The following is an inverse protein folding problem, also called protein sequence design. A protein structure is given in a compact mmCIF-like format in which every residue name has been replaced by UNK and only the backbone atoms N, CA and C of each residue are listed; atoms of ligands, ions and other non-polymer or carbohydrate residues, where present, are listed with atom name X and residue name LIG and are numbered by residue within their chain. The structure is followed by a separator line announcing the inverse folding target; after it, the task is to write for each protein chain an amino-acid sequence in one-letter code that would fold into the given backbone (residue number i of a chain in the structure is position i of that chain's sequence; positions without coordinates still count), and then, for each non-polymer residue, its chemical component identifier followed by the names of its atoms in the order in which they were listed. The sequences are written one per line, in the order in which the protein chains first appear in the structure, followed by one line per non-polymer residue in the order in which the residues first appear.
data_IF_478200548793
#
_entry.id   IF_478200548793
#
_cell.length_a   1.000
_cell.length_b   1.000
_cell.length_c   1.000
_cell.angle_alpha   90.00
_cell.angle_beta   90.00
_cell.angle_gamma   90.00
#
_symmetry.space_group_name_H-M   'P 1'
#
loop_
_entity.id
_entity.type
_entity.pdbx_description
1 polymer ?
#
# COMPACT_ATOMS: atom_id res chain seq x y z
N UNK A 1 26.25 -9.85 18.58
CA UNK A 1 26.00 -9.50 19.94
C UNK A 1 24.42 -8.25 18.89
N UNK A 2 23.76 -8.89 19.42
CA UNK A 2 22.38 -8.12 18.56
C UNK A 2 21.40 -7.56 19.37
N UNK A 3 21.52 -6.89 19.13
CA UNK A 3 20.43 -5.34 19.46
C UNK A 3 18.69 -5.61 19.72
N UNK A 4 18.15 -6.25 20.15
CA UNK A 4 16.96 -6.02 20.44
C UNK A 4 16.39 -4.73 20.04
N UNK A 5 15.88 -4.71 18.58
CA UNK A 5 15.31 -2.89 18.28
C UNK A 5 13.92 -3.26 18.73
N UNK A 6 12.95 -2.93 20.05
CA UNK A 6 12.03 -2.93 20.34
C UNK A 6 10.76 -2.93 19.40
N UNK A 7 11.09 -1.13 18.60
CA UNK A 7 10.13 -0.59 17.68
C UNK A 7 9.88 -1.41 16.08
N UNK A 8 11.41 -1.65 15.91
CA UNK A 8 11.33 -2.40 14.53
C UNK A 8 10.45 -3.93 14.50
N UNK A 9 11.22 -4.81 16.04
CA UNK A 9 10.73 -5.95 15.61
C UNK A 9 9.17 -5.78 16.18
N UNK A 10 8.59 -4.87 16.74
CA UNK A 10 7.06 -4.65 16.79
C UNK A 10 6.72 -4.54 15.69
N UNK A 11 6.84 -3.54 14.61
CA UNK A 11 6.70 -3.15 13.21
C UNK A 11 6.51 -4.46 12.73
N UNK A 12 7.54 -4.95 12.35
CA UNK A 12 7.47 -6.59 12.04
C UNK A 12 6.24 -7.47 12.33
N UNK A 13 6.25 -7.22 13.98
CA UNK A 13 5.10 -8.61 14.89
C UNK A 13 3.67 -7.92 14.09
N UNK A 14 3.61 -6.48 14.39
CA UNK A 14 1.96 -5.61 14.76
C UNK A 14 1.70 -5.67 13.13
N UNK A 15 2.30 -5.78 12.07
CA UNK A 15 2.08 -5.67 10.76
C UNK A 15 2.04 -3.95 10.26
N UNK A 16 3.46 -3.90 9.96
CA UNK A 16 2.72 -2.94 8.59
C UNK A 16 2.85 -3.65 7.87
N UNK A 17 1.77 -3.51 7.62
CA UNK A 17 0.37 -3.92 6.65
C UNK A 17 0.77 -2.68 6.16
N UNK A 18 1.93 -2.23 5.45
CA UNK A 18 2.26 -1.95 3.90
C UNK A 18 1.47 -1.63 2.61
N UNK A 19 0.14 -1.67 3.18
CA UNK A 19 -0.97 -1.09 2.20
C UNK A 19 -0.23 0.13 1.72
N UNK A 20 0.66 0.31 0.39
CA UNK A 20 0.92 1.07 -0.55
C UNK A 20 -0.48 1.94 -1.05
N UNK A 21 -1.44 2.39 -0.28
CA UNK A 21 -1.95 3.22 -0.43
C UNK A 21 -2.01 4.14 -1.98
N UNK A 22 -1.97 4.30 -3.18
CA UNK A 22 -2.19 5.34 -4.54
C UNK A 22 -2.72 6.58 -4.09
N UNK A 23 -4.21 5.86 -3.49
CA UNK A 23 -4.79 7.20 -3.92
C UNK A 23 -6.50 7.04 -2.97
N UNK A 24 -6.94 7.40 -2.30
CA UNK A 24 -8.39 7.45 -1.60
C UNK A 24 -9.23 8.55 -2.93
N UNK A 25 -10.24 7.93 -3.24
CA UNK A 25 -11.51 8.71 -3.81
C UNK A 25 -12.69 8.54 -2.82
N UNK A 26 -12.80 9.98 -2.77
CA UNK A 26 -14.25 10.25 -1.65
C UNK A 26 -15.00 11.23 -2.22
N UNK A 27 -16.71 11.11 -2.53
CA UNK A 27 -17.22 11.83 -3.37
C UNK A 27 -16.63 12.97 -4.58
N UNK A 28 -16.12 13.75 -4.51
CA UNK A 28 -15.90 14.73 -5.74
C UNK A 28 -14.40 14.65 -5.72
N UNK A 29 -13.58 14.28 -4.30
CA UNK A 29 -12.25 14.80 -4.08
C UNK A 29 -11.29 12.96 -4.47
N UNK A 30 -10.04 13.67 -4.90
CA UNK A 30 -8.99 12.58 -5.26
C UNK A 30 -8.45 12.65 -3.84
N UNK A 31 -7.53 11.96 -3.38
CA UNK A 31 -6.32 12.29 -2.08
C UNK A 31 -5.00 11.15 -2.63
N UNK A 32 -4.35 11.50 -3.14
CA UNK A 32 -3.31 10.90 -3.99
C UNK A 32 -1.77 10.74 -3.03
N UNK A 33 -1.67 9.90 -2.41
CA UNK A 33 -0.25 9.70 -1.17
C UNK A 33 1.16 9.63 -2.18
N UNK A 34 0.66 8.39 -3.26
CA UNK A 34 1.74 8.58 -4.61
C UNK A 34 0.97 8.70 -5.94
N UNK A 35 2.34 9.47 -6.84
CA UNK A 35 1.54 9.80 -7.81
C UNK A 35 3.04 9.37 -8.82
N UNK A 36 2.75 8.91 -10.44
CA UNK A 36 3.53 8.22 -11.13
C UNK A 36 4.44 9.01 -12.49
N UNK A 37 5.43 9.49 -12.08
CA UNK A 37 5.99 10.99 -12.97
C UNK A 37 6.60 9.75 -14.54
N UNK A 38 6.04 10.20 -15.59
CA UNK A 38 6.68 9.79 -16.65
C UNK A 38 5.57 8.58 -17.86
N UNK A 39 5.67 7.99 -18.45
CA UNK A 39 4.83 7.35 -19.20
C UNK A 39 4.55 5.91 -18.62
N UNK A 40 4.21 4.73 -18.91
CA UNK A 40 3.62 3.18 -18.83
C UNK A 40 5.10 2.37 -18.48
N UNK A 41 6.10 2.78 -19.40
CA UNK A 41 7.37 1.90 -19.47
C UNK A 41 8.53 2.85 -18.91
N UNK A 42 8.61 3.92 -18.26
CA UNK A 42 9.84 4.65 -18.01
C UNK A 42 8.97 5.25 -16.38
N UNK A 43 7.77 5.13 -15.95
CA UNK A 43 7.02 5.93 -15.00
C UNK A 43 7.89 5.91 -13.57
N UNK A 44 8.41 6.53 -13.14
CA UNK A 44 8.94 7.00 -11.55
C UNK A 44 7.54 6.95 -10.60
N UNK A 45 7.63 6.05 -9.23
CA UNK A 45 6.72 6.63 -8.36
C UNK A 45 7.44 7.47 -7.49
N UNK A 46 6.42 8.58 -7.10
CA UNK A 46 7.30 9.44 -6.14
C UNK A 46 6.13 9.92 -4.94
N UNK A 47 6.24 9.92 -3.56
CA UNK A 47 5.32 9.82 -2.78
C UNK A 47 5.71 11.24 -1.87
N UNK A 48 5.14 12.45 -2.45
CA UNK A 48 5.10 14.00 -1.89
C UNK A 48 4.93 13.40 -0.03
N UNK A 49 5.46 15.00 0.29
CA UNK A 49 5.68 14.91 1.64
C UNK A 49 4.05 15.36 2.06
N UNK A 50 3.30 16.26 1.41
CA UNK A 50 2.04 16.12 1.65
C UNK A 50 1.45 15.48 0.45
N UNK A 51 0.06 14.77 0.84
CA UNK A 51 -0.63 14.28 -0.68
C UNK A 51 -1.35 15.24 -1.39
N UNK A 52 -1.28 14.42 -2.56
CA UNK A 52 -2.03 15.55 -3.75
C UNK A 52 -3.27 15.35 -3.68
N UNK A 53 -4.04 16.65 -3.67
CA UNK A 53 -5.50 16.57 -3.65
C UNK A 53 -6.21 17.17 -5.00
N UNK A 54 -7.08 16.82 -5.69
CA UNK A 54 -7.82 16.29 -6.63
C UNK A 54 -9.17 17.06 -6.64
N UNK A 55 -10.30 17.88 -6.76
CA UNK A 55 -11.52 17.84 -7.21
C UNK A 55 -11.70 17.30 -8.94
N UNK A 56 -12.35 15.69 -8.79
CA UNK A 56 -12.45 15.10 -9.74
C UNK A 56 -14.15 15.75 -10.61
N UNK A 57 -14.70 16.76 -10.19
CA UNK A 57 -15.40 17.13 -10.66
C UNK A 57 -15.53 18.45 -11.72
N UNK A 58 -14.40 18.97 -10.90
CA UNK A 58 -13.60 20.32 -11.48
C UNK A 58 -12.97 20.12 -12.72
N UNK A 59 -11.89 19.30 -12.22
CA UNK A 59 -10.92 18.97 -12.97
C UNK A 59 -10.42 17.28 -13.00
N UNK A 60 -11.57 16.56 -13.81
CA UNK A 60 -11.30 15.21 -14.38
C UNK A 60 -10.18 15.12 -14.87
N UNK A 61 -9.17 15.35 -15.12
CA UNK A 61 -8.08 15.45 -15.95
C UNK A 61 -6.41 15.39 -14.99
N UNK A 62 -6.99 16.02 -13.61
CA UNK A 62 -5.77 16.41 -12.42
C UNK A 62 -4.75 16.76 -13.16
N UNK A 63 -5.30 17.79 -14.19
CA UNK A 63 -4.07 18.66 -14.51
C UNK A 63 -3.01 20.35 -13.39
N UNK A 64 -4.26 20.39 -12.39
CA UNK A 64 -4.40 21.74 -11.61
C UNK A 64 -3.29 21.13 -11.01
N UNK A 65 -2.44 20.02 -10.34
CA UNK A 65 -1.43 20.36 -9.14
C UNK A 65 -0.10 20.38 -10.24
N UNK A 66 -0.31 20.41 -11.37
CA UNK A 66 0.54 20.42 -12.69
C UNK A 66 0.97 21.90 -13.45
N UNK A 67 -0.38 22.08 -13.73
CA UNK A 67 -0.59 23.37 -14.82
C UNK A 67 -0.82 24.62 -13.84
N UNK A 68 -1.31 24.47 -12.89
CA UNK A 68 -1.75 25.84 -12.11
C UNK A 68 -1.23 26.74 -11.38
N UNK A 69 -0.71 27.67 -11.82
CA UNK A 69 -0.41 28.56 -10.77
C UNK A 69 -0.75 29.35 -9.65
N UNK A 70 -2.13 28.45 -9.07
CA UNK A 70 -2.61 28.98 -8.12
C UNK A 70 -3.09 27.91 -6.81
N UNK A 71 -2.99 26.58 -7.31
CA UNK A 71 -2.70 25.22 -6.96
C UNK A 71 -2.79 24.89 -5.19
N UNK A 72 -1.35 25.50 -4.83
CA UNK A 72 -0.91 25.55 -3.72
C UNK A 72 -2.14 25.81 -2.23
N UNK A 73 -2.69 27.26 -3.00
CA UNK A 73 -3.77 28.31 -2.37
C UNK A 73 -4.77 27.88 -2.28
N UNK A 74 -5.28 27.08 -3.45
CA UNK A 74 -6.52 26.30 -3.32
C UNK A 74 -6.90 24.89 -2.48
N UNK A 75 -5.13 24.26 -2.89
CA UNK A 75 -5.06 23.61 -1.83
C UNK A 75 -4.84 23.68 -0.38
N UNK A 76 -4.13 24.77 0.47
CA UNK A 76 -4.75 25.52 1.56
C UNK A 76 -5.82 25.59 2.01
N UNK A 77 -6.65 26.29 1.40
CA UNK A 77 -7.86 26.51 1.55
C UNK A 77 -9.32 25.16 1.54
N UNK A 78 -8.40 23.91 0.70
CA UNK A 78 -9.30 22.60 1.03
C UNK A 78 -8.65 21.71 1.78
N UNK A 79 -7.53 22.17 2.94
CA UNK A 79 -6.65 21.36 3.74
C UNK A 79 -7.58 20.54 4.57
N UNK A 80 -9.06 21.09 5.50
CA UNK A 80 -9.88 20.49 6.09
C UNK A 80 -10.68 18.95 5.35
N UNK A 81 -10.01 18.71 4.21
CA UNK A 81 -10.29 17.41 3.68
C UNK A 81 -9.40 16.36 3.93
N UNK A 82 -8.46 16.42 5.28
CA UNK A 82 -7.62 15.68 5.64
C UNK A 82 -8.95 14.79 6.46
N UNK A 83 -9.10 15.49 7.31
CA UNK A 83 -10.62 14.54 8.81
C UNK A 83 -11.19 13.32 7.71
N UNK A 84 -12.49 13.66 6.92
CA UNK A 84 -12.85 12.84 6.54
C UNK A 84 -11.96 11.80 5.48
N UNK A 85 -11.09 12.12 4.87
CA UNK A 85 -10.45 11.10 4.23
C UNK A 85 -9.85 10.00 5.44
N UNK A 86 -8.84 10.45 6.14
CA UNK A 86 -8.59 9.81 7.33
C UNK A 86 -9.53 8.72 7.58
N UNK A 87 -10.75 9.07 8.30
CA UNK A 87 -11.68 8.24 8.29
C UNK A 87 -11.95 7.35 7.55
N UNK A 88 -12.48 7.43 5.93
CA UNK A 88 -12.49 6.86 5.36
C UNK A 88 -11.23 5.49 5.11
N UNK A 89 -9.63 5.88 5.42
CA UNK A 89 -8.84 5.06 5.11
C UNK A 89 -9.03 4.21 6.19
N UNK A 90 -9.09 4.63 7.46
CA UNK A 90 -9.36 4.42 8.79
C UNK A 90 -10.66 2.80 8.67
N UNK A 91 -11.47 3.18 8.11
CA UNK A 91 -12.96 2.10 8.17
C UNK A 91 -12.55 1.19 6.86
N UNK A 92 -11.63 1.91 6.11
CA UNK A 92 -11.18 0.65 4.84
C UNK A 92 -9.88 -0.24 5.62
N UNK A 93 -8.78 0.46 6.52
CA UNK A 93 -8.03 -0.78 6.98
C UNK A 93 -8.47 -1.41 8.37
N UNK A 94 -9.79 -1.38 8.69
CA UNK A 94 -10.45 -2.08 9.68
C UNK A 94 -10.82 -3.01 9.00
N UNK A 95 -11.34 -3.37 7.56
CA UNK A 95 -12.47 -4.52 6.74
C UNK A 95 -10.99 -5.32 6.21
N UNK A 96 -9.79 -5.05 6.42
CA UNK A 96 -8.59 -5.24 5.46
C UNK A 96 -8.45 -6.76 6.47
N UNK A 97 -8.77 -7.60 8.01
CA UNK A 97 -8.78 -9.02 8.10
C UNK A 97 -9.75 -9.59 7.51
N UNK A 98 -11.04 -9.28 7.01
CA UNK A 98 -11.92 -9.76 6.22
C UNK A 98 -11.73 -10.73 4.98
N UNK A 99 -10.67 -9.99 4.22
CA UNK A 99 -9.76 -9.99 2.91
C UNK A 99 -8.41 -10.62 3.39
N UNK A 100 -8.59 -12.17 3.00
CA UNK A 100 -7.53 -12.73 2.69
C UNK A 100 -6.72 -12.54 1.74
N UNK A 101 -5.21 -12.60 2.18
CA UNK A 101 -4.46 -11.88 1.32
C UNK A 101 -4.23 -12.78 -0.10
N UNK A 102 -4.21 -12.27 -1.42
CA UNK A 102 -4.20 -13.83 -2.44
C UNK A 102 -3.34 -12.83 -3.39
N UNK A 103 -2.25 -13.64 -3.84
CA UNK A 103 -0.92 -13.33 -4.31
C UNK A 103 -1.21 -13.18 -5.92
N UNK A 104 -1.34 -11.63 -6.10
CA UNK A 104 -1.27 -10.92 -7.55
C UNK A 104 -0.29 -11.44 -8.11
N UNK A 105 -0.97 -11.83 -9.69
CA UNK A 105 0.27 -12.04 -10.74
C UNK A 105 0.52 -11.00 -11.53
N UNK A 106 2.17 -10.72 -11.39
CA UNK A 106 2.61 -9.82 -11.99
C UNK A 106 3.13 -9.91 -13.35
N UNK A 107 3.00 -8.92 -14.40
CA UNK A 107 4.08 -9.56 -15.41
C UNK A 107 5.28 -9.76 -15.78
N UNK A 108 6.32 -8.93 -14.07
CA UNK A 108 6.98 -9.39 -13.72
C UNK A 108 7.97 -10.15 -13.18
N UNK A 109 9.31 -10.57 -13.39
CA UNK A 109 9.84 -11.83 -12.47
C UNK A 109 9.61 -11.88 -11.08
N UNK A 110 8.92 -10.79 -10.79
CA UNK A 110 9.05 -10.86 -9.04
C UNK A 110 7.88 -11.90 -8.74
N UNK A 111 6.83 -12.16 -9.88
CA UNK A 111 6.23 -13.18 -10.40
C UNK A 111 6.38 -14.80 -9.50
N UNK A 112 7.27 -14.66 -10.02
CA UNK A 112 8.34 -16.49 -10.26
C UNK A 112 8.86 -16.48 -8.63
N UNK A 113 9.10 -15.42 -8.12
CA UNK A 113 9.55 -15.46 -6.93
C UNK A 113 8.56 -15.76 -5.58
N UNK A 114 7.55 -15.60 -6.02
CA UNK A 114 6.05 -16.12 -4.99
C UNK A 114 5.94 -17.42 -5.30
N UNK A 115 5.92 -17.56 -6.56
CA UNK A 115 5.52 -19.44 -6.22
C UNK A 115 7.00 -20.14 -6.15
N UNK A 116 7.85 -19.58 -6.29
CA UNK A 116 8.94 -20.44 -5.63
C UNK A 116 9.19 -20.77 -4.33
N UNK A 117 9.16 -19.39 -3.60
CA UNK A 117 9.54 -19.22 -2.22
C UNK A 117 7.90 -19.95 -1.12
N UNK A 118 6.97 -19.64 -1.83
CA UNK A 118 5.63 -20.92 -1.91
C UNK A 118 5.85 -22.18 -1.68
N UNK A 119 6.85 -22.77 -2.84
CA UNK A 119 7.31 -24.15 -2.80
C UNK A 119 8.11 -24.59 -1.82
N UNK A 120 8.82 -23.63 -1.59
CA UNK A 120 10.16 -23.85 -0.65
C UNK A 120 9.81 -23.70 0.77
N UNK A 121 8.74 -22.86 1.09
CA UNK A 121 8.02 -23.17 2.43
C UNK A 121 6.85 -23.99 2.87
N UNK A 122 6.40 -24.66 1.57
CA UNK A 122 5.80 -26.13 1.95
C UNK A 122 6.77 -27.23 1.98
N UNK A 123 7.61 -27.01 0.87
CA UNK A 123 8.70 -28.35 1.40
C UNK A 123 9.28 -28.20 2.46
N UNK A 124 9.66 -26.93 3.37
CA UNK A 124 10.09 -27.02 4.80
C UNK A 124 9.10 -27.32 5.59
N UNK A 125 7.74 -26.57 5.51
CA UNK A 125 6.46 -27.74 6.38
C UNK A 125 6.47 -29.18 6.23
N UNK A 126 6.51 -29.69 4.92
CA UNK A 126 6.42 -31.03 4.85
C UNK A 126 7.58 -31.52 5.50
N UNK A 127 8.67 -31.19 5.32
CA UNK A 127 10.20 -32.15 6.06
C UNK A 127 9.61 -31.82 7.58
N UNK A 128 9.20 -30.41 8.14
CA UNK A 128 9.38 -30.26 9.77
C UNK A 128 8.07 -31.40 10.27
N UNK A 129 6.97 -31.40 9.58
CA UNK A 129 5.19 -32.78 9.34
C UNK A 129 6.53 -33.99 9.33
N UNK A 130 7.56 -34.33 8.47
CA UNK A 130 7.77 -35.63 8.24
C UNK A 130 8.89 -36.32 9.55
N UNK A 131 9.44 -35.09 10.01
CA UNK A 131 10.23 -35.03 10.80
C UNK A 131 9.70 -35.14 12.49
N UNK A 132 8.17 -34.87 12.63
CA UNK A 132 7.56 -35.12 13.83
C UNK A 132 7.00 -36.59 13.33
N UNK A 133 8.10 -37.50 14.11
CA UNK A 133 7.02 -38.79 13.70
C UNK A 133 6.21 -38.91 14.69
N UNK A 134 4.86 -39.78 14.11
CA UNK A 134 3.74 -40.08 14.23
C UNK A 134 3.96 -40.73 15.94
N UNK A 135 2.98 -39.89 16.85
CA UNK A 135 2.93 -40.17 18.01
C UNK A 135 2.80 -41.73 18.14
N UNK A 136 4.02 -42.30 18.81
CA UNK A 136 4.08 -43.96 19.06
C UNK A 136 2.51 -43.91 20.19
N UNK A 137 1.71 -44.82 19.58
CA UNK A 137 0.25 -45.52 20.91
C UNK A 137 0.26 -45.18 21.77
#
# INVERSE_FOLDING_TARGET
MGYKTPSIDRIAKEGALFTDAYAVRWNDWKVSFAVVNGNIATGTRDVPGWPEIVNLRADPYEKAPRESGLYLRWYADNIWLFVPVQQKLKTFLMMLPQFPFQEGSSLNAAGINYNSLAAMEAMKRLQQLESLSPPAN
#
